data_IF_694061699090
#
_entry.id   IF_694061699090
#
_cell.length_a   1.000
_cell.length_b   1.000
_cell.length_c   1.000
_cell.angle_alpha   90.00
_cell.angle_beta   90.00
_cell.angle_gamma   90.00
#
_symmetry.space_group_name_H-M   'P 1'
#
loop_
_entity.id
_entity.type
_entity.pdbx_description
1 polymer ?
#
# COMPACT_ATOMS: atom_id res chain seq x y z
N UNK A 1 -40.42 17.71 13.69
CA UNK A 1 -39.49 16.87 13.21
C UNK A 1 -38.13 17.68 13.16
N UNK A 2 -37.57 16.30 14.08
CA UNK A 2 -35.74 16.06 14.56
C UNK A 2 -35.31 14.61 14.34
N UNK A 3 -36.36 14.23 13.37
CA UNK A 3 -35.28 12.68 13.18
C UNK A 3 -34.63 13.14 11.45
N UNK A 4 -33.78 13.14 11.36
CA UNK A 4 -32.67 12.71 10.39
C UNK A 4 -31.26 12.75 10.32
N UNK A 5 -30.68 13.85 11.27
CA UNK A 5 -29.31 14.04 11.26
C UNK A 5 -28.27 13.02 11.46
N UNK A 6 -28.54 12.32 12.29
CA UNK A 6 -27.71 10.35 12.40
C UNK A 6 -28.02 9.80 11.41
N UNK A 7 -29.00 9.43 10.67
CA UNK A 7 -28.55 8.85 9.07
C UNK A 7 -28.24 9.40 7.92
N UNK A 8 -28.36 10.66 8.28
CA UNK A 8 -27.35 11.52 6.94
C UNK A 8 -26.37 11.61 7.10
N UNK A 9 -25.36 11.91 8.49
CA UNK A 9 -24.24 11.78 9.06
C UNK A 9 -23.91 10.23 8.59
N UNK A 10 -24.59 9.20 8.83
CA UNK A 10 -24.19 7.70 8.28
C UNK A 10 -23.73 7.80 6.83
N UNK A 11 -25.13 7.84 6.00
CA UNK A 11 -24.57 8.32 4.57
C UNK A 11 -23.76 8.85 4.43
N UNK A 12 -23.79 10.13 5.10
CA UNK A 12 -22.39 11.21 4.34
C UNK A 12 -20.91 9.97 4.86
N UNK A 13 -20.88 9.60 5.56
CA UNK A 13 -19.60 8.86 6.03
C UNK A 13 -19.24 7.35 5.25
N UNK A 14 -20.73 7.04 4.59
CA UNK A 14 -20.67 5.85 3.43
C UNK A 14 -20.58 6.23 2.16
N UNK A 15 -20.52 7.54 2.43
CA UNK A 15 -20.13 8.02 0.43
C UNK A 15 -18.94 8.99 0.49
N UNK A 16 -18.35 8.90 1.55
CA UNK A 16 -16.88 9.42 1.59
C UNK A 16 -16.06 8.69 1.09
N UNK A 17 -14.84 9.49 0.35
CA UNK A 17 -14.31 8.75 -0.97
C UNK A 17 -13.50 7.75 -0.39
N UNK A 18 -13.06 6.64 -0.67
CA UNK A 18 -12.12 6.04 -0.37
C UNK A 18 -10.92 7.01 -1.23
N UNK A 19 -9.62 6.97 -0.15
CA UNK A 19 -8.76 7.30 -0.62
C UNK A 19 -8.14 6.09 -1.51
N UNK A 20 -7.85 6.28 -2.90
CA UNK A 20 -6.94 5.52 -3.36
C UNK A 20 -5.79 6.27 -3.90
N UNK A 21 -4.39 5.28 -3.36
CA UNK A 21 -3.23 5.83 -3.78
C UNK A 21 -2.52 4.23 -4.69
N UNK A 22 -1.51 4.77 -5.72
CA UNK A 22 -0.59 3.90 -6.42
C UNK A 22 0.88 4.22 -6.51
N UNK A 23 1.70 3.28 -6.34
CA UNK A 23 3.13 3.24 -6.44
C UNK A 23 3.43 2.37 -7.32
N UNK A 24 4.02 2.74 -9.08
CA UNK A 24 4.93 2.15 -9.55
C UNK A 24 6.13 1.65 -8.72
N UNK A 25 6.79 0.63 -9.44
CA UNK A 25 7.79 0.11 -8.39
C UNK A 25 8.73 -0.06 -9.27
N UNK A 26 10.15 0.52 -9.28
CA UNK A 26 11.03 0.27 -10.00
C UNK A 26 12.55 0.12 -9.33
N UNK A 27 13.29 -0.75 -10.39
CA UNK A 27 14.04 -1.05 -9.83
C UNK A 27 15.64 0.23 -9.62
N UNK A 28 16.07 -0.10 -8.31
CA UNK A 28 16.86 0.83 -7.93
C UNK A 28 18.88 0.17 -8.02
N UNK A 29 19.95 0.45 -7.85
CA UNK A 29 21.07 0.57 -7.80
C UNK A 29 21.87 -0.94 -8.33
N UNK A 30 21.24 -0.63 -10.38
CA UNK A 30 21.41 -2.30 -10.55
C UNK A 30 20.76 -3.95 -10.48
N UNK A 31 19.74 -2.94 -9.85
CA UNK A 31 18.35 -4.14 -9.49
C UNK A 31 17.55 -3.97 -10.65
N UNK A 32 17.03 -4.75 -11.33
CA UNK A 32 16.08 -5.06 -12.85
C UNK A 32 14.61 -5.55 -12.40
N UNK A 33 14.23 -5.36 -11.01
CA UNK A 33 12.74 -5.92 -10.41
C UNK A 33 11.64 -4.67 -10.99
N UNK A 34 10.74 -5.03 -11.01
CA UNK A 34 9.97 -4.12 -10.88
C UNK A 34 8.27 -4.57 -10.11
N UNK A 35 7.44 -3.53 -10.05
CA UNK A 35 6.26 -4.34 -9.36
C UNK A 35 5.48 -2.87 -9.63
N UNK A 36 4.48 -2.72 -8.15
CA UNK A 36 3.60 -1.90 -8.07
C UNK A 36 2.89 -2.10 -6.63
N UNK A 37 2.60 -1.14 -6.07
CA UNK A 37 2.07 -1.20 -4.31
C UNK A 37 0.76 -0.24 -4.64
N UNK A 38 -0.18 -0.55 -4.18
CA UNK A 38 -1.60 -0.04 -3.60
C UNK A 38 -2.00 -0.35 -2.60
N UNK A 39 -2.47 0.99 -2.21
CA UNK A 39 -3.27 1.72 -1.09
C UNK A 39 -4.57 2.12 -0.87
N UNK A 40 -5.37 1.77 -0.43
CA UNK A 40 -6.84 2.33 -0.46
C UNK A 40 -7.25 2.52 1.76
N UNK A 41 -7.40 3.46 1.85
CA UNK A 41 -7.85 4.04 2.88
C UNK A 41 -9.30 4.15 2.66
N UNK A 42 -10.46 3.35 3.76
CA UNK A 42 -12.04 3.58 3.55
C UNK A 42 -12.39 4.56 4.94
N UNK A 43 -13.36 4.99 4.44
CA UNK A 43 -13.81 6.61 5.39
C UNK A 43 -14.11 5.73 6.96
N UNK A 44 -14.08 4.89 6.81
CA UNK A 44 -14.14 3.89 8.29
C UNK A 44 -12.72 4.08 8.81
N UNK A 45 -12.09 4.29 8.36
CA UNK A 45 -10.39 4.39 8.96
C UNK A 45 -9.82 2.90 8.68
N UNK A 46 -9.96 1.83 7.87
CA UNK A 46 -9.60 0.58 7.47
C UNK A 46 -8.08 0.99 6.39
N UNK A 47 -7.20 0.55 6.74
CA UNK A 47 -6.20 0.42 5.32
C UNK A 47 -6.64 -0.86 4.74
N UNK A 48 -6.49 -1.28 3.37
CA UNK A 48 -5.92 -1.89 2.41
C UNK A 48 -4.76 -1.87 2.06
N UNK A 49 -3.92 -2.89 1.52
CA UNK A 49 -2.49 -3.01 1.17
C UNK A 49 -2.56 -3.62 -0.31
N UNK A 50 -2.07 -3.74 -1.07
CA UNK A 50 -1.68 -4.58 -2.31
C UNK A 50 -0.35 -4.30 -2.77
N UNK A 51 0.15 -5.23 -2.93
CA UNK A 51 1.58 -5.71 -3.67
C UNK A 51 2.08 -6.72 -4.73
N UNK A 52 2.47 -6.43 -5.97
CA UNK A 52 2.66 -7.34 -7.14
C UNK A 52 3.86 -7.05 -7.04
N UNK A 53 5.02 -7.43 -7.41
CA UNK A 53 6.19 -7.92 -7.16
C UNK A 53 6.75 -8.66 -8.63
N UNK A 54 7.80 -8.36 -9.26
CA UNK A 54 8.58 -9.21 -10.45
C UNK A 54 10.06 -9.47 -9.64
N UNK A 55 10.49 -10.29 -10.61
CA UNK A 55 12.44 -10.03 -10.69
C UNK A 55 12.85 -10.00 -9.07
N UNK A 56 12.13 -10.20 -7.71
CA UNK A 56 12.84 -10.07 -6.69
C UNK A 56 14.16 -11.70 -6.27
N UNK A 57 14.82 -11.52 -6.34
CA UNK A 57 15.58 -12.21 -5.58
C UNK A 57 15.43 -13.01 -4.25
N UNK A 58 16.00 -14.26 -4.21
CA UNK A 58 15.47 -15.07 -2.63
C UNK A 58 14.16 -15.12 -2.05
N UNK A 59 14.02 -15.73 -1.24
CA UNK A 59 12.16 -15.94 -0.65
C UNK A 59 12.01 -14.91 0.28
N UNK A 60 12.20 -13.90 0.59
CA UNK A 60 11.33 -12.70 1.19
C UNK A 60 11.87 -11.41 0.97
N UNK A 61 11.07 -10.20 1.11
CA UNK A 61 11.71 -8.82 1.38
C UNK A 61 10.37 -8.33 2.32
N UNK A 62 10.85 -7.00 2.67
CA UNK A 62 10.43 -6.24 3.42
C UNK A 62 10.52 -4.61 2.71
N UNK A 63 8.85 -5.19 3.12
CA UNK A 63 8.05 -3.37 2.63
C UNK A 63 8.18 -2.36 4.03
N UNK A 64 8.54 -1.01 2.86
CA UNK A 64 9.18 0.13 3.91
C UNK A 64 8.31 1.17 3.08
N UNK A 65 7.53 2.18 4.29
CA UNK A 65 6.99 3.36 3.14
C UNK A 65 7.33 4.11 4.47
N UNK A 66 8.19 5.63 3.91
CA UNK A 66 8.80 6.65 4.23
C UNK A 66 9.86 5.86 5.68
N UNK A 67 10.28 5.31 5.56
CA UNK A 67 11.77 4.59 6.36
C UNK A 67 10.69 3.79 7.13
N UNK A 68 9.24 3.28 7.44
CA UNK A 68 8.98 2.53 8.46
C UNK A 68 8.82 1.25 7.81
N UNK A 69 8.82 0.69 8.72
CA UNK A 69 8.78 -0.99 8.26
C UNK A 69 6.90 -1.24 8.78
N UNK A 70 6.74 -2.39 7.53
CA UNK A 70 4.96 -2.03 7.17
C UNK A 70 5.05 -4.01 7.10
N UNK A 71 5.78 -4.57 6.47
CA UNK A 71 5.36 -6.00 6.00
C UNK A 71 6.69 -7.10 6.05
N UNK A 72 7.06 -7.90 6.17
CA UNK A 72 7.84 -9.27 5.28
C UNK A 72 6.80 -9.92 4.79
N UNK A 73 7.01 -9.94 3.40
CA UNK A 73 6.63 -10.25 2.53
C UNK A 73 7.26 -11.68 1.60
N UNK A 74 6.20 -12.69 1.49
CA UNK A 74 7.05 -14.25 1.10
C UNK A 74 7.40 -13.93 -0.54
N UNK A 75 8.18 -14.53 -1.40
CA UNK A 75 8.47 -14.70 -2.27
C UNK A 75 8.60 -15.88 -3.02
N UNK A 76 8.01 -16.05 -4.13
CA UNK A 76 8.41 -17.16 -4.99
C UNK A 76 8.54 -17.53 -6.47
N UNK A 77 9.39 -17.68 -6.95
CA UNK A 77 9.60 -18.31 -7.89
C UNK A 77 10.35 -16.43 -8.76
N UNK A 78 10.74 -15.51 -7.76
CA UNK A 78 11.06 -14.09 -7.65
C UNK A 78 9.92 -13.26 -7.86
N UNK A 79 8.91 -13.62 -7.64
CA UNK A 79 7.46 -12.78 -7.15
C UNK A 79 6.84 -12.52 -6.52
N UNK A 80 6.00 -11.87 -6.01
CA UNK A 80 5.72 -11.30 -4.59
C UNK A 80 4.14 -11.58 -5.08
N UNK A 81 3.18 -11.86 -4.35
CA UNK A 81 1.82 -11.19 -4.16
C UNK A 81 0.92 -11.27 -3.11
N UNK A 82 0.89 -9.98 -2.52
CA UNK A 82 0.41 -10.21 -1.31
C UNK A 82 -0.51 -9.25 -1.19
N UNK A 83 -1.84 -9.39 -0.51
CA UNK A 83 -2.76 -8.33 0.02
C UNK A 83 -3.02 -8.51 1.89
N UNK A 84 -3.42 -7.19 2.31
CA UNK A 84 -3.51 -7.18 3.81
C UNK A 84 -4.17 -6.16 4.26
N UNK A 85 -4.83 -6.14 5.44
CA UNK A 85 -5.68 -5.04 5.81
C UNK A 85 -5.63 -4.65 7.02
N UNK A 86 -5.84 -3.71 7.57
CA UNK A 86 -5.62 -3.27 9.18
C UNK A 86 -7.11 -3.79 10.04
N UNK A 87 -7.98 -4.18 9.77
CA UNK A 87 -8.94 -5.02 10.50
C UNK A 87 -8.81 -6.20 11.32
N UNK A 88 -7.41 -6.68 10.50
CA UNK A 88 -7.60 -8.32 10.97
C UNK A 88 -6.24 -8.11 11.90
N UNK A 89 -6.09 -6.64 12.69
CA UNK A 89 -5.02 -6.47 13.42
C UNK A 89 -3.41 -6.03 13.12
N UNK A 90 -3.30 -6.06 11.32
CA UNK A 90 -2.03 -5.47 10.76
C UNK A 90 -1.85 -4.21 11.09
N UNK A 91 -0.83 -3.57 10.88
CA UNK A 91 -0.23 -1.92 10.82
C UNK A 91 -1.24 -1.39 10.14
N UNK A 92 -1.84 -0.22 11.21
CA UNK A 92 -2.62 0.89 10.29
C UNK A 92 -1.99 2.08 9.87
N UNK A 93 -1.03 1.69 9.59
CA UNK A 93 0.20 2.96 8.55
C UNK A 93 -1.26 3.32 7.56
N UNK A 94 -0.65 4.78 8.12
CA UNK A 94 -1.34 5.89 7.34
C UNK A 94 -0.18 6.61 6.27
N UNK A 95 -0.94 6.36 5.01
CA UNK A 95 -0.42 6.64 3.59
C UNK A 95 -0.94 8.01 2.90
N UNK A 96 -0.05 8.37 2.67
CA UNK A 96 -0.11 9.99 1.85
C UNK A 96 0.34 10.07 0.45
N UNK A 97 0.09 10.71 -0.61
CA UNK A 97 0.52 10.67 -1.49
C UNK A 97 1.48 12.01 -1.25
N UNK A 98 2.98 11.54 -2.19
CA UNK A 98 4.54 11.92 -2.26
C UNK A 98 5.01 10.84 -1.23
N UNK A 99 4.47 10.16 -0.08
CA UNK A 99 5.18 9.00 0.29
C UNK A 99 6.27 8.05 -0.51
N UNK A 100 7.29 7.80 -0.14
CA UNK A 100 8.11 6.59 -0.67
C UNK A 100 8.04 5.46 -0.27
N UNK A 101 7.60 4.49 -1.14
CA UNK A 101 7.35 2.93 -1.16
C UNK A 101 8.92 2.07 -1.44
N UNK A 102 9.07 1.34 -0.37
CA UNK A 102 10.81 0.87 -0.95
C UNK A 102 10.34 -0.39 -0.59
N UNK A 103 10.92 -1.32 -1.54
CA UNK A 103 10.78 -3.09 -1.15
C UNK A 103 12.74 -3.06 -0.94
N UNK A 104 12.59 -3.60 0.53
CA UNK A 104 14.13 -3.77 0.98
C UNK A 104 14.50 -5.67 0.82
N UNK A 105 15.52 -5.78 0.72
CA UNK A 105 16.15 -6.76 0.91
C UNK A 105 17.97 -6.87 1.60
N UNK A 106 17.87 -7.40 2.86
CA UNK A 106 18.60 -7.81 3.68
C UNK A 106 18.92 -6.24 4.05
N UNK A 107 18.66 -5.28 4.42
CA UNK A 107 18.09 -3.84 4.97
C UNK A 107 18.63 -3.08 3.52
N UNK A 108 19.02 -3.53 2.25
CA UNK A 108 19.06 -2.66 0.94
C UNK A 108 17.54 -2.07 0.16
N UNK A 109 17.60 -1.32 -0.29
CA UNK A 109 16.28 -0.86 -1.32
C UNK A 109 16.73 -1.34 -2.63
N UNK A 110 15.71 -2.29 -3.11
CA UNK A 110 15.88 -3.13 -4.27
C UNK A 110 15.00 -2.04 -5.36
N UNK A 111 13.91 -2.15 -5.15
CA UNK A 111 12.34 -1.08 -5.58
C UNK A 111 12.62 0.12 -4.77
N UNK A 112 12.12 1.02 -5.74
CA UNK A 112 11.07 2.34 -5.09
C UNK A 112 10.20 2.61 -5.92
N UNK A 113 9.45 3.39 -5.31
CA UNK A 113 8.72 4.74 -6.16
C UNK A 113 7.53 5.42 -5.24
N UNK A 114 7.41 5.92 -5.64
CA UNK A 114 6.47 7.24 -4.79
C UNK A 114 4.81 6.97 -4.89
N UNK A 115 4.13 7.09 -3.96
CA UNK A 115 2.77 7.16 -3.95
C UNK A 115 2.02 8.11 -4.68
N UNK A 116 0.79 8.11 -5.42
CA UNK A 116 0.59 8.86 -6.32
C UNK A 116 -0.94 8.46 -5.92
N UNK A 117 -2.03 9.91 -6.60
CA UNK A 117 -3.54 9.38 -6.77
C UNK A 117 -3.55 9.28 -8.50
N UNK A 118 -4.36 7.81 -8.41
CA UNK A 118 -3.96 6.94 -9.57
C UNK A 118 -4.97 8.09 -10.56
N UNK A 119 -4.55 8.27 -11.82
CA UNK A 119 -5.20 8.72 -12.91
C UNK A 119 -6.21 8.30 -13.66
N UNK A 120 -7.62 9.05 -12.90
CA UNK A 120 -8.53 7.94 -13.70
C UNK A 120 -8.48 8.59 -15.09
N UNK A 121 -8.74 7.35 -16.07
CA UNK A 121 -8.58 6.69 -17.50
C UNK A 121 -9.75 7.40 -17.79
#
# INVERSE_FOLDING_TARGET
>A
MAGNRMLDALKSLLTKPTLRLDAPLDGVAGFTGAGHFRYALSPAGSADYETELKGIAGLRCELFAEGEFVATLACHDGKVAAKFNSRLGDPAIRLDAGDVIEIRQNGVAILTGELHTPKLR
#
